data_IF_431453277976
#
_entry.id   IF_431453277976
#
_cell.length_a   1.000
_cell.length_b   1.000
_cell.length_c   1.000
_cell.angle_alpha   90.00
_cell.angle_beta   90.00
_cell.angle_gamma   90.00
#
_symmetry.space_group_name_H-M   'P 1'
#
loop_
_entity.id
_entity.type
_entity.pdbx_description
1 polymer ?
#
# COMPACT_ATOMS: atom_id res chain seq x y z
N UNK A 1 -6.18 -15.18 1.03
CA UNK A 1 -4.81 -14.00 0.49
C UNK A 1 -3.62 -14.23 -0.21
N UNK A 2 -3.64 -13.48 -1.33
CA UNK A 2 -2.65 -13.75 -1.95
C UNK A 2 -1.50 -12.56 -2.22
N UNK A 3 -0.20 -13.30 -2.32
CA UNK A 3 0.92 -11.82 -2.72
C UNK A 3 2.42 -12.76 -2.64
N UNK A 4 2.97 -12.15 -2.60
CA UNK A 4 4.86 -12.90 -2.33
C UNK A 4 5.46 -12.53 -4.16
N UNK A 5 6.25 -12.73 -3.68
CA UNK A 5 7.19 -13.21 -5.18
C UNK A 5 6.64 -14.30 -6.27
N UNK A 6 7.42 -14.09 -7.37
CA UNK A 6 7.38 -15.34 -8.30
C UNK A 6 5.86 -15.23 -9.04
N UNK A 7 4.95 -14.83 -9.28
CA UNK A 7 3.36 -14.52 -10.12
C UNK A 7 4.03 -14.43 -11.34
N UNK A 8 3.46 -15.09 -12.24
CA UNK A 8 2.92 -15.02 -13.68
C UNK A 8 1.56 -14.45 -14.38
N UNK A 9 1.34 -13.86 -15.04
CA UNK A 9 0.58 -13.22 -15.87
C UNK A 9 -0.69 -14.52 -15.88
N UNK A 10 0.17 -15.75 -16.46
CA UNK A 10 -0.78 -16.91 -16.06
C UNK A 10 -1.18 -17.53 -15.14
N UNK A 11 -0.53 -17.45 -13.83
CA UNK A 11 -0.67 -18.25 -12.19
C UNK A 11 -1.61 -16.92 -11.47
N UNK A 12 -1.90 -15.83 -11.87
CA UNK A 12 -2.51 -14.59 -11.66
C UNK A 12 -3.93 -15.31 -12.37
N UNK A 13 -4.07 -15.20 -13.45
CA UNK A 13 -5.53 -15.52 -14.21
C UNK A 13 -6.25 -16.68 -13.86
N UNK A 14 -5.27 -17.59 -13.57
CA UNK A 14 -5.94 -19.16 -12.84
C UNK A 14 -6.22 -18.53 -11.92
N UNK A 15 -5.43 -18.17 -10.86
CA UNK A 15 -6.36 -17.70 -9.58
C UNK A 15 -7.60 -16.78 -9.36
N UNK A 16 -7.32 -16.09 -10.44
CA UNK A 16 -9.04 -15.30 -10.92
C UNK A 16 -10.02 -15.89 -11.06
N UNK A 17 -9.81 -16.67 -11.78
CA UNK A 17 -10.71 -17.91 -12.21
C UNK A 17 -10.92 -18.81 -11.24
N UNK A 18 -9.97 -19.54 -10.38
CA UNK A 18 -10.79 -20.35 -9.02
C UNK A 18 -11.35 -19.52 -8.21
N UNK A 19 -10.87 -18.12 -7.68
CA UNK A 19 -11.85 -17.50 -6.95
C UNK A 19 -13.25 -16.76 -7.64
N UNK A 20 -13.60 -17.01 -9.13
CA UNK A 20 -14.64 -17.04 -9.71
C UNK A 20 -15.40 -18.40 -9.68
N UNK A 21 -14.99 -19.04 -9.94
CA UNK A 21 -15.57 -20.28 -9.87
C UNK A 21 -16.23 -21.07 -8.47
N UNK A 22 -15.06 -20.24 -7.37
CA UNK A 22 -15.47 -21.32 -5.95
C UNK A 22 -15.74 -19.71 -5.33
N UNK A 23 -16.49 -18.26 -6.19
CA UNK A 23 -16.99 -17.00 -5.44
C UNK A 23 -16.55 -17.03 -3.92
N UNK A 24 -14.88 -16.95 -4.57
CA UNK A 24 -14.30 -16.78 -2.63
C UNK A 24 -13.84 -15.26 -2.78
N UNK A 25 -13.59 -14.67 -1.48
CA UNK A 25 -13.49 -13.27 -1.62
C UNK A 25 -11.81 -13.24 -1.40
N UNK A 26 -10.83 -12.54 -2.22
CA UNK A 26 -9.83 -12.47 -2.15
C UNK A 26 -8.99 -11.08 -1.74
N UNK A 27 -8.08 -11.03 -0.70
CA UNK A 27 -7.36 -10.27 -0.53
C UNK A 27 -5.72 -10.12 -0.71
N UNK A 28 -5.22 -8.55 -1.18
CA UNK A 28 -3.86 -8.90 -1.54
C UNK A 28 -3.03 -8.81 -0.31
N UNK A 29 -1.75 -9.11 0.21
CA UNK A 29 -0.88 -9.48 1.09
C UNK A 29 -0.54 -7.87 0.97
N UNK A 30 0.14 -7.00 2.07
CA UNK A 30 0.94 -5.87 2.49
C UNK A 30 2.44 -5.55 1.17
N UNK A 31 1.44 -5.04 0.25
CA UNK A 31 1.90 -3.87 -1.08
C UNK A 31 2.19 -5.20 -1.90
N UNK A 32 1.28 -5.86 -2.30
CA UNK A 32 1.55 -7.18 -3.84
C UNK A 32 0.31 -6.86 -4.09
N UNK A 33 -0.64 -5.66 -4.19
CA UNK A 33 -2.10 -5.18 -4.54
C UNK A 33 -2.34 -5.56 -6.15
N UNK A 34 -1.44 -5.52 -6.88
CA UNK A 34 -1.56 -5.84 -8.40
C UNK A 34 -1.07 -7.57 -8.74
N UNK A 35 -0.94 -8.20 -7.76
CA UNK A 35 -1.00 -9.54 -7.50
C UNK A 35 -2.60 -10.05 -8.63
N UNK A 36 -3.71 -9.53 -8.24
CA UNK A 36 -5.35 -9.74 -8.34
C UNK A 36 -5.88 -8.21 -8.31
N UNK A 37 -6.96 -8.41 -9.78
CA UNK A 37 -7.17 -7.29 -10.06
C UNK A 37 -7.99 -6.47 -9.22
N UNK A 38 -8.11 -5.07 -8.88
CA UNK A 38 -8.54 -4.90 -7.68
C UNK A 38 -10.11 -3.78 -7.92
N UNK A 39 -10.47 -4.05 -9.39
CA UNK A 39 -11.86 -4.35 -9.90
C UNK A 39 -13.01 -5.40 -9.74
N UNK A 40 -12.06 -6.66 -9.56
CA UNK A 40 -12.58 -7.71 -9.75
C UNK A 40 -13.96 -7.90 -8.01
N UNK A 41 -14.79 -8.28 -8.60
CA UNK A 41 -15.72 -8.53 -7.90
C UNK A 41 -15.82 -9.37 -6.57
N UNK A 42 -14.93 -9.93 -6.79
CA UNK A 42 -14.09 -10.77 -5.10
C UNK A 42 -12.91 -10.24 -4.68
N UNK A 43 -12.80 -8.91 -5.41
CA UNK A 43 -11.35 -8.10 -4.52
C UNK A 43 -11.94 -7.69 -3.31
N UNK A 44 -11.48 -7.93 -1.90
CA UNK A 44 -11.83 -7.69 -0.47
C UNK A 44 -11.18 -6.29 0.20
N UNK A 45 -9.64 -5.98 -0.61
CA UNK A 45 -8.43 -5.13 -0.33
C UNK A 45 -7.70 -6.34 0.28
N UNK A 46 -6.51 -5.14 0.37
CA UNK A 46 -5.17 -5.22 0.91
C UNK A 46 -4.85 -5.33 2.70
N UNK A 47 -4.32 -6.55 2.94
CA UNK A 47 -4.14 -6.71 4.53
C UNK A 47 -2.79 -6.35 4.49
N UNK A 48 -2.41 -6.47 6.06
CA UNK A 48 -1.45 -5.67 6.46
C UNK A 48 -1.72 -4.09 7.21
N UNK A 49 -0.50 -3.37 7.76
CA UNK A 49 -0.03 -1.91 7.84
C UNK A 49 -1.34 -0.96 6.93
N UNK A 50 -2.53 -0.27 8.26
CA UNK A 50 -3.40 0.01 7.51
C UNK A 50 -5.41 -0.31 6.73
N UNK A 51 -4.81 -1.86 7.12
CA UNK A 51 -6.15 -2.78 6.57
C UNK A 51 -7.38 -2.32 7.02
N UNK A 52 -8.52 -2.19 6.01
CA UNK A 52 -9.81 -1.89 6.48
C UNK A 52 -10.45 -2.64 7.40
N UNK A 53 -11.44 -1.79 8.47
CA UNK A 53 -12.03 -2.55 9.27
C UNK A 53 -12.88 -3.62 8.51
N UNK A 54 -13.35 -3.24 7.92
CA UNK A 54 -14.14 -4.59 7.36
C UNK A 54 -13.53 -5.64 6.87
N UNK A 55 -12.42 -5.37 6.02
CA UNK A 55 -11.38 -6.83 5.88
C UNK A 55 -10.99 -7.34 6.96
N UNK A 56 -10.34 -6.62 7.76
CA UNK A 56 -9.93 -6.97 8.99
C UNK A 56 -10.96 -8.04 10.00
N UNK A 57 -12.12 -7.43 10.32
CA UNK A 57 -13.55 -7.90 10.17
C UNK A 57 -13.58 -9.70 9.67
N UNK A 58 -13.72 -9.47 8.26
CA UNK A 58 -14.04 -10.38 7.71
C UNK A 58 -12.65 -11.85 7.61
N UNK A 59 -11.46 -11.15 7.95
CA UNK A 59 -10.26 -12.25 8.01
C UNK A 59 -11.02 -13.00 9.71
N UNK A 60 -11.05 -12.59 10.65
CA UNK A 60 -11.22 -12.70 11.79
C UNK A 60 -12.17 -13.82 12.06
N UNK A 61 -13.51 -13.60 11.25
CA UNK A 61 -14.30 -14.27 11.07
C UNK A 61 -14.52 -15.31 10.30
N UNK A 62 -13.57 -15.62 9.45
CA UNK A 62 -13.43 -16.51 8.53
C UNK A 62 -13.20 -18.23 9.14
N UNK A 63 -13.49 -19.33 8.76
CA UNK A 63 -13.45 -20.27 9.30
C UNK A 63 -12.14 -20.58 8.73
N UNK A 64 -12.10 -20.63 7.41
CA UNK A 64 -10.52 -20.79 6.61
C UNK A 64 -9.69 -19.81 6.01
N UNK A 65 -8.38 -19.77 6.25
CA UNK A 65 -7.68 -19.18 5.46
C UNK A 65 -6.67 -19.77 4.60
N UNK A 66 -6.91 -19.57 3.28
CA UNK A 66 -6.22 -19.47 1.95
C UNK A 66 -4.91 -18.70 1.80
N UNK A 67 -3.96 -18.69 2.38
CA UNK A 67 -2.58 -18.29 2.11
C UNK A 67 -1.62 -18.35 0.74
N UNK A 68 -1.59 -18.06 0.05
CA UNK A 68 -0.70 -18.21 -1.05
C UNK A 68 0.23 -17.35 -1.45
N UNK A 69 1.36 -17.71 -1.44
CA UNK A 69 2.80 -16.81 -1.45
C UNK A 69 2.83 -15.85 -0.46
N UNK A 70 2.26 -15.43 0.54
CA UNK A 70 2.24 -14.29 1.74
C UNK A 70 3.34 -14.83 2.82
N UNK A 71 4.62 -14.04 3.24
CA UNK A 71 4.81 -14.51 3.75
C UNK A 71 3.64 -13.73 5.03
N UNK A 72 3.45 -14.36 6.10
CA UNK A 72 2.59 -14.13 7.38
C UNK A 72 3.53 -13.59 8.23
N UNK A 73 4.17 -12.70 7.89
CA UNK A 73 4.88 -11.87 8.86
C UNK A 73 4.19 -10.82 9.55
N UNK A 74 5.19 -10.14 9.97
CA UNK A 74 4.53 -8.55 11.16
C UNK A 74 3.49 -7.85 10.14
N UNK A 75 4.43 -7.13 9.08
CA UNK A 75 3.79 -6.36 8.02
C UNK A 75 2.48 -6.97 7.05
N UNK A 76 2.07 -8.27 7.05
CA UNK A 76 1.12 -8.46 6.67
C UNK A 76 0.36 -8.88 7.70
N UNK A 77 0.42 -9.23 9.08
CA UNK A 77 -0.69 -9.29 10.10
C UNK A 77 -0.36 -8.63 10.91
N UNK A 78 -0.16 -7.11 10.68
CA UNK A 78 -0.69 -6.10 11.58
C UNK A 78 0.39 -5.95 12.90
N UNK A 79 1.46 -6.44 12.80
CA UNK A 79 2.40 -6.42 14.24
C UNK A 79 1.56 -8.37 14.72
N UNK A 80 1.34 -8.85 14.08
CA UNK A 80 0.89 -10.32 14.66
C UNK A 80 -0.17 -10.39 15.65
N UNK A 81 -1.34 -9.14 15.35
CA UNK A 81 -2.39 -9.31 15.84
C UNK A 81 -3.81 -9.41 15.02
N UNK A 82 -3.64 -9.59 13.96
CA UNK A 82 -4.45 -9.92 12.77
C UNK A 82 -4.86 -11.65 13.31
N UNK A 83 -4.36 -12.39 13.29
CA UNK A 83 -4.88 -13.62 13.19
C UNK A 83 -3.86 -14.29 14.70
N UNK A 84 -4.10 -15.35 15.38
CA UNK A 84 -3.53 -15.55 16.91
C UNK A 84 -2.52 -16.53 16.29
N UNK A 85 -1.16 -16.20 17.07
CA UNK A 85 -0.26 -16.54 17.01
C UNK A 85 0.08 -17.74 18.22
N UNK A 86 0.73 -18.93 18.23
CA UNK A 86 0.89 -19.63 17.02
C UNK A 86 0.32 -20.35 16.14
N UNK A 87 -1.36 -20.64 16.71
CA UNK A 87 -2.34 -21.13 15.69
C UNK A 87 -2.91 -20.43 15.39
N UNK A 88 -3.69 -20.07 14.58
CA UNK A 88 -5.04 -19.30 14.30
C UNK A 88 -6.01 -20.19 14.83
N UNK A 89 -7.21 -19.20 14.83
CA UNK A 89 -8.26 -20.15 15.40
C UNK A 89 -9.52 -20.56 14.02
N UNK A 90 -8.68 -19.91 12.76
CA UNK A 90 -9.21 -19.85 11.36
C UNK A 90 -8.26 -21.64 11.27
N UNK A 91 -9.00 -22.33 9.78
CA UNK A 91 -8.18 -23.17 9.39
C UNK A 91 -7.06 -22.72 8.80
N UNK A 92 -5.90 -23.08 8.65
CA UNK A 92 -5.02 -22.33 7.63
C UNK A 92 -4.56 -23.50 6.70
N UNK A 93 -4.29 -22.95 5.74
CA UNK A 93 -3.52 -23.70 4.58
C UNK A 93 -2.76 -22.66 3.92
N UNK A 94 -1.45 -22.76 4.33
CA UNK A 94 -0.50 -21.87 3.52
C UNK A 94 0.61 -22.59 2.84
N UNK A 95 0.63 -21.73 1.26
CA UNK A 95 1.33 -22.40 0.52
C UNK A 95 2.08 -20.94 -0.10
N UNK A 96 3.46 -21.17 0.07
CA UNK A 96 4.82 -20.43 -0.31
C UNK A 96 6.11 -21.03 -0.94
N UNK A 97 6.54 -20.74 -1.34
CA UNK A 97 7.94 -20.87 -2.32
C UNK A 97 9.24 -21.77 -1.73
N UNK A 98 9.35 -20.91 -0.15
CA UNK A 98 10.23 -21.55 0.23
C UNK A 98 9.86 -22.03 1.65
N UNK A 99 10.38 -23.59 1.73
CA UNK A 99 10.10 -24.36 3.39
C UNK A 99 10.32 -23.54 4.71
N UNK A 100 11.21 -22.19 4.26
CA UNK A 100 11.55 -22.25 5.80
C UNK A 100 10.55 -20.64 6.13
N UNK A 101 9.81 -20.27 5.15
CA UNK A 101 8.52 -19.64 5.87
C UNK A 101 7.35 -20.15 6.22
N UNK A 102 7.22 -21.42 5.72
CA UNK A 102 6.15 -22.71 6.33
C UNK A 102 6.02 -22.80 8.23
N UNK A 103 5.22 -22.74 8.58
CA UNK A 103 5.05 -22.92 9.75
C UNK A 103 6.07 -22.02 10.65
N UNK A 104 6.71 -21.08 10.07
CA UNK A 104 7.52 -19.76 10.79
C UNK A 104 7.09 -19.49 12.03
N UNK A 105 6.04 -18.68 12.07
CA UNK A 105 5.01 -17.90 13.12
C UNK A 105 3.96 -18.67 12.85
N UNK A 106 2.78 -18.81 12.25
CA UNK A 106 1.20 -19.60 12.49
C UNK A 106 1.73 -21.05 11.79
N UNK A 107 1.38 -22.12 12.80
CA UNK A 107 1.38 -23.58 12.36
C UNK A 107 0.02 -23.74 11.76
N UNK A 108 0.48 -23.76 9.78
CA UNK A 108 -0.58 -24.15 9.02
C UNK A 108 -1.62 -25.85 9.40
N UNK A 109 -2.58 -25.62 9.03
CA UNK A 109 -3.38 -27.36 9.66
C UNK A 109 -2.91 -27.92 7.93
N UNK A 110 -2.53 -27.19 6.66
CA UNK A 110 -2.23 -27.46 5.58
C UNK A 110 -0.62 -26.87 5.09
N UNK A 111 0.59 -27.23 4.96
CA UNK A 111 1.45 -26.19 4.64
C UNK A 111 1.88 -27.19 3.67
N UNK A 112 2.05 -26.21 2.05
CA UNK A 112 2.59 -26.73 0.84
C UNK A 112 3.68 -25.88 0.21
N UNK A 113 4.45 -26.77 0.13
CA UNK A 113 5.58 -26.03 -0.45
C UNK A 113 5.71 -26.28 -1.93
N UNK A 114 5.28 -24.97 -2.64
CA UNK A 114 5.46 -24.68 -4.24
C UNK A 114 5.31 -23.39 -4.27
N UNK A 115 5.97 -23.28 -6.15
CA UNK A 115 5.89 -22.10 -6.34
C UNK A 115 4.50 -21.19 -6.73
N UNK A 116 4.14 -20.42 -6.65
CA UNK A 116 2.74 -19.69 -7.01
C UNK A 116 2.34 -20.04 -8.43
N UNK A 117 3.02 -20.20 -9.10
CA UNK A 117 2.62 -20.79 -10.57
C UNK A 117 1.98 -22.30 -10.67
N UNK A 118 2.62 -23.18 -9.42
CA UNK A 118 1.95 -24.27 -9.36
C UNK A 118 1.30 -24.75 -8.77
N UNK A 119 0.76 -23.86 -7.88
CA UNK A 119 -0.01 -23.81 -6.64
C UNK A 119 -1.64 -23.66 -7.71
N UNK A 120 -1.36 -22.22 -8.23
CA UNK A 120 -2.31 -21.26 -8.99
C UNK A 120 -3.03 -22.78 -10.20
N UNK A 121 -2.27 -22.82 -10.54
CA UNK A 121 -2.53 -24.38 -11.79
C UNK A 121 -3.43 -25.27 -11.25
N UNK A 122 -2.89 -25.81 -9.98
CA UNK A 122 -3.47 -26.48 -9.10
C UNK A 122 -4.55 -26.25 -8.62
N UNK A 123 -5.01 -25.07 -8.09
CA UNK A 123 -6.44 -24.36 -7.41
C UNK A 123 -6.93 -24.45 -8.77
N UNK A 124 -6.71 -23.94 -10.07
CA UNK A 124 -7.64 -23.74 -11.45
C UNK A 124 -8.60 -25.26 -11.40
N UNK A 125 -7.46 -26.08 -11.89
CA UNK A 125 -8.69 -27.60 -11.78
C UNK A 125 -9.63 -28.37 -10.53
N UNK A 126 -9.12 -27.70 -9.72
CA UNK A 126 -10.33 -28.07 -8.69
C UNK A 126 -11.97 -27.45 -9.13
N UNK A 127 -12.80 -28.73 -8.77
CA UNK A 127 -14.26 -28.45 -8.88
C UNK A 127 -14.77 -27.60 -7.82
N UNK A 128 -15.42 -27.15 -7.86
CA UNK A 128 -16.26 -25.84 -6.90
C UNK A 128 -17.27 -27.02 -6.24
N UNK A 129 -18.00 -27.04 -4.98
CA UNK A 129 -18.90 -27.50 -4.36
C UNK A 129 -20.28 -27.18 -5.51
N UNK A 130 -21.22 -27.80 -5.69
CA UNK A 130 -22.90 -27.37 -5.70
C UNK A 130 -23.29 -26.58 -4.78
N UNK A 131 -23.20 -26.24 -4.04
CA UNK A 131 -23.43 -25.11 -3.34
C UNK A 131 -22.28 -24.45 -2.49
N UNK A 132 -22.29 -23.12 -2.50
CA UNK A 132 -21.48 -22.19 -1.97
C UNK A 132 -21.82 -21.44 -0.90
N UNK A 133 -22.15 -21.86 0.09
CA UNK A 133 -22.74 -20.94 1.31
C UNK A 133 -22.21 -19.63 1.79
N UNK A 134 -20.65 -19.46 1.23
CA UNK A 134 -20.18 -18.37 1.43
C UNK A 134 -20.28 -17.01 0.49
N UNK A 135 -21.06 -17.20 -0.64
CA UNK A 135 -21.01 -16.34 -2.12
C UNK A 135 -21.31 -14.81 -1.83
N UNK A 136 -23.02 -14.51 -0.75
CA UNK A 136 -23.13 -13.54 0.19
C UNK A 136 -22.41 -12.95 0.77
N UNK A 137 -21.55 -13.53 1.62
CA UNK A 137 -20.23 -12.97 2.43
C UNK A 137 -19.37 -12.55 1.64
N UNK A 138 -18.63 -13.25 0.34
CA UNK A 138 -18.00 -12.50 -0.66
C UNK A 138 -18.53 -11.03 -1.31
N UNK A 139 -19.85 -10.96 -1.55
CA UNK A 139 -20.13 -9.48 -2.02
C UNK A 139 -19.99 -8.82 -0.61
N UNK A 140 -20.41 -8.95 0.47
CA UNK A 140 -20.14 -8.36 1.81
C UNK A 140 -18.80 -7.87 1.96
N UNK A 141 -17.86 -8.66 1.79
CA UNK A 141 -16.64 -8.56 1.73
C UNK A 141 -16.24 -7.30 0.81
N UNK A 142 -16.63 -7.47 -0.60
CA UNK A 142 -16.31 -6.49 -1.62
C UNK A 142 -16.93 -5.12 -1.30
N UNK A 143 -18.36 -5.41 -0.79
CA UNK A 143 -18.80 -4.19 -0.82
C UNK A 143 -18.02 -3.47 1.01
N UNK A 144 -17.68 -3.95 1.64
CA UNK A 144 -16.95 -3.13 2.26
C UNK A 144 -15.39 -2.82 2.20
N UNK A 145 -14.77 -3.06 1.12
CA UNK A 145 -13.30 -2.61 0.62
C UNK A 145 -14.07 -1.24 -0.46
N UNK A 146 -15.51 -1.36 -1.11
CA UNK A 146 -15.70 -0.08 -1.80
C UNK A 146 -15.76 1.09 -0.55
N UNK A 147 -16.34 0.49 0.17
CA UNK A 147 -17.35 1.37 1.25
C UNK A 147 -15.63 2.18 2.03
N UNK A 148 -14.52 1.19 2.55
CA UNK A 148 -13.10 1.78 2.08
C UNK A 148 -12.55 2.53 1.30
N UNK A 149 -13.01 2.97 0.33
CA UNK A 149 -12.26 4.01 -0.93
C UNK A 149 -12.99 5.29 -0.24
N UNK A 150 -14.52 5.52 0.59
CA UNK A 150 -15.05 6.79 0.75
C UNK A 150 -13.75 7.54 0.94
N UNK A 151 -13.64 8.57 0.84
CA UNK A 151 -12.77 9.42 1.46
C UNK A 151 -13.11 10.14 2.67
N UNK A 152 -12.96 10.53 3.61
CA UNK A 152 -13.06 11.22 4.34
C UNK A 152 -12.18 12.86 4.16
N UNK A 153 -13.11 13.78 4.65
CA UNK A 153 -12.87 15.34 4.62
C UNK A 153 -11.61 15.53 5.23
N UNK A 154 -10.43 16.56 5.48
CA UNK A 154 -9.49 16.72 5.43
C UNK A 154 -8.86 17.97 5.74
N UNK A 155 -8.21 18.74 6.55
CA UNK A 155 -7.63 19.90 6.47
C UNK A 155 -6.54 20.35 5.39
N UNK A 156 -6.67 21.11 4.47
CA UNK A 156 -5.78 22.20 3.70
C UNK A 156 -6.54 22.23 2.46
N UNK A 157 -5.57 22.45 1.53
CA UNK A 157 -6.17 22.92 0.36
C UNK A 157 -5.66 22.35 -0.96
N UNK A 158 -5.08 20.95 0.01
CA UNK A 158 -4.64 19.64 -1.43
C UNK A 158 -5.83 18.21 -0.83
N UNK A 159 -6.35 17.99 -1.71
CA UNK A 159 -7.58 16.91 -1.43
C UNK A 159 -6.23 15.61 -2.57
N UNK A 160 -6.02 14.82 -1.20
CA UNK A 160 -5.02 13.80 -1.99
C UNK A 160 -6.11 12.41 -2.55
N UNK A 161 -7.25 12.50 -2.12
CA UNK A 161 -8.24 11.25 -2.85
C UNK A 161 -8.40 12.01 -4.07
N UNK A 162 -8.89 12.93 -4.23
CA UNK A 162 -8.97 13.46 -5.66
C UNK A 162 -7.30 13.42 -6.65
N UNK A 163 -6.30 13.72 -5.96
CA UNK A 163 -4.95 13.55 -6.78
C UNK A 163 -5.32 12.34 -7.25
N UNK A 164 -5.53 11.11 -6.72
CA UNK A 164 -5.43 9.93 -6.68
C UNK A 164 -6.01 9.19 -7.90
N UNK A 165 -7.49 9.98 -7.82
CA UNK A 165 -8.44 9.62 -8.58
C UNK A 165 -8.20 10.32 -10.18
N UNK A 166 -7.30 11.43 -10.00
CA UNK A 166 -6.77 12.02 -11.11
C UNK A 166 -5.67 10.78 -11.78
N UNK A 167 -4.98 10.43 -11.02
CA UNK A 167 -3.73 9.02 -11.52
C UNK A 167 -4.69 8.44 -12.21
N UNK A 168 -5.46 7.39 -11.26
CA UNK A 168 -6.00 6.50 -12.30
C UNK A 168 -6.81 7.03 -13.38
N UNK A 169 -7.36 8.02 -13.54
CA UNK A 169 -7.97 8.33 -14.83
C UNK A 169 -6.78 8.44 -15.58
N UNK A 170 -5.75 9.37 -15.52
CA UNK A 170 -4.46 9.75 -16.46
C UNK A 170 -3.87 8.49 -16.87
N UNK A 171 -3.38 7.96 -15.74
CA UNK A 171 -2.16 6.85 -16.52
C UNK A 171 -2.35 5.57 -16.70
N UNK A 172 -1.51 5.33 -17.74
CA UNK A 172 -1.77 4.28 -18.44
C UNK A 172 -1.81 2.64 -17.50
N UNK A 173 -2.70 1.92 -18.04
CA UNK A 173 -3.11 1.60 -17.44
C UNK A 173 -1.56 -0.19 -16.92
N UNK A 174 -0.72 0.16 -17.63
CA UNK A 174 0.58 -0.82 -17.49
C UNK A 174 1.53 0.27 -16.31
N UNK A 175 1.30 1.45 -16.04
CA UNK A 175 2.35 2.17 -15.45
C UNK A 175 2.71 1.65 -14.39
N UNK A 176 3.53 2.08 -14.02
CA UNK A 176 4.06 1.14 -13.05
C UNK A 176 4.26 2.28 -11.41
N UNK A 177 3.84 2.10 -10.65
CA UNK A 177 3.46 2.80 -9.43
C UNK A 177 4.23 1.93 -8.55
N UNK A 178 5.42 3.50 -7.85
CA UNK A 178 6.87 2.94 -7.01
C UNK A 178 5.94 4.02 -6.02
N UNK A 179 6.41 3.10 -4.52
CA UNK A 179 6.68 4.12 -3.32
C UNK A 179 7.57 3.67 -2.01
N UNK A 180 8.17 5.01 -1.07
CA UNK A 180 8.81 3.82 -0.40
C UNK A 180 8.14 3.89 0.73
N UNK A 181 9.01 4.12 2.07
CA UNK A 181 8.08 3.91 3.01
C UNK A 181 7.82 5.32 3.91
N UNK A 182 6.37 5.00 4.02
CA UNK A 182 5.43 6.21 4.92
C UNK A 182 4.52 6.11 5.17
N UNK A 183 3.50 7.24 5.82
CA UNK A 183 2.23 7.64 5.67
C UNK A 183 1.70 7.77 4.66
N UNK A 184 2.60 8.23 3.82
CA UNK A 184 2.17 9.29 2.22
C UNK A 184 2.42 8.04 1.13
N UNK A 185 2.61 6.40 1.34
CA UNK A 185 2.27 5.28 0.34
C UNK A 185 0.64 5.17 0.90
N UNK A 186 0.04 5.36 1.84
CA UNK A 186 -1.09 5.03 1.87
C UNK A 186 -2.38 5.77 1.08
N UNK A 187 -2.07 6.74 0.82
CA UNK A 187 -2.96 7.14 -0.29
C UNK A 187 -2.70 6.29 -1.81
N UNK A 188 -2.01 5.83 -2.07
CA UNK A 188 -2.01 5.13 -3.48
C UNK A 188 -2.48 3.89 -2.55
N UNK A 189 -2.13 3.14 -1.71
CA UNK A 189 -2.52 1.63 -1.22
C UNK A 189 -4.05 1.74 -0.94
N UNK A 190 -4.88 2.59 -0.35
CA UNK A 190 -6.45 3.19 0.20
C UNK A 190 -6.47 3.23 -1.76
N UNK A 191 -6.23 4.45 -1.96
CA UNK A 191 -7.46 4.88 -3.33
C UNK A 191 -7.28 4.11 -4.56
N UNK A 192 -5.54 3.89 -4.51
CA UNK A 192 -5.32 3.32 -6.42
C UNK A 192 -5.52 1.82 -6.59
N UNK A 193 -6.42 1.43 -7.66
CA UNK A 193 -6.92 -0.04 -8.03
C UNK A 193 -5.81 -0.26 -9.37
N UNK A 194 -5.35 -1.62 -9.05
CA UNK A 194 -4.44 -2.07 -10.11
C UNK A 194 -5.56 -3.32 -10.76
N UNK A 195 -5.07 -2.77 -11.44
CA UNK A 195 -5.80 -4.05 -12.82
C UNK A 195 -4.15 -5.70 -12.67
N UNK A 196 -3.15 -4.82 -12.62
CA UNK A 196 -2.08 -5.73 -12.52
C UNK A 196 -1.51 -6.76 -13.46
N UNK A 197 -0.84 -8.01 -12.42
CA UNK A 197 -0.65 -9.53 -13.26
C UNK A 197 -1.86 -10.15 -14.19
N UNK A 198 -3.12 -9.95 -13.55
CA UNK A 198 -4.17 -10.42 -14.57
C UNK A 198 -4.35 -9.50 -15.99
N UNK A 199 -3.66 -8.55 -15.98
CA UNK A 199 -3.77 -7.80 -17.06
C UNK A 199 -2.37 -7.98 -18.55
N UNK A 200 -1.55 -8.16 -17.46
CA UNK A 200 0.25 -8.89 -18.38
C UNK A 200 1.07 -8.34 -17.83
N UNK A 201 0.93 -7.10 -16.90
CA UNK A 201 1.62 -6.12 -16.12
C UNK A 201 2.10 -6.38 -14.51
N UNK A 202 3.22 -6.01 -14.39
CA UNK A 202 3.42 -5.93 -12.91
C UNK A 202 3.80 -4.48 -12.95
N UNK A 203 2.38 -4.01 -12.01
CA UNK A 203 2.31 -2.36 -11.97
C UNK A 203 2.98 -2.00 -10.50
N UNK A 204 3.34 -2.62 -9.50
CA UNK A 204 3.29 -2.15 -7.71
C UNK A 204 4.95 -2.53 -7.73
N UNK A 205 5.76 -1.76 -7.23
CA UNK A 205 7.00 -1.95 -7.04
C UNK A 205 7.00 -1.11 -5.45
N UNK A 206 7.10 -2.04 -4.49
CA UNK A 206 7.03 -1.13 -2.89
C UNK A 206 7.80 -1.95 -1.90
N UNK A 207 8.41 -1.47 -0.69
CA UNK A 207 9.24 -2.17 -0.21
C UNK A 207 8.07 -2.95 0.83
N UNK A 208 8.82 -4.20 1.34
CA UNK A 208 7.84 -5.38 1.63
C UNK A 208 8.38 -5.47 3.02
N UNK A 209 9.62 -4.69 3.35
CA UNK A 209 9.87 -5.02 4.92
C UNK A 209 10.02 -3.26 5.33
N UNK A 210 9.49 -2.38 4.98
CA UNK A 210 9.33 -1.11 4.78
C UNK A 210 10.33 0.27 4.76
N UNK A 211 11.59 0.05 4.32
CA UNK A 211 12.48 1.01 4.09
C UNK A 211 12.43 2.12 3.40
N UNK A 212 12.98 3.12 3.83
CA UNK A 212 12.65 4.35 2.90
C UNK A 212 13.53 4.29 1.88
N UNK A 213 13.36 5.67 1.01
CA UNK A 213 14.25 5.44 -0.20
C UNK A 213 14.01 4.92 -1.44
N UNK A 214 13.28 3.79 -0.80
CA UNK A 214 12.81 2.33 -2.16
C UNK A 214 12.40 3.26 -3.38
N UNK A 215 11.30 4.18 -3.35
CA UNK A 215 10.34 4.44 -4.62
C UNK A 215 11.04 5.34 -5.60
N UNK A 216 11.91 5.97 -5.15
CA UNK A 216 12.49 6.65 -6.32
C UNK A 216 13.77 5.98 -7.40
N UNK A 217 14.49 4.92 -6.26
CA UNK A 217 15.74 3.98 -7.24
C UNK A 217 15.03 3.08 -8.15
N UNK A 218 13.29 2.41 -7.63
CA UNK A 218 12.83 1.54 -8.23
C UNK A 218 11.65 2.16 -9.40
N UNK A 219 11.41 3.64 -9.38
CA UNK A 219 10.45 3.83 -10.56
C UNK A 219 11.63 4.00 -11.76
N UNK A 220 12.92 4.73 -11.11
CA UNK A 220 13.69 5.11 -11.68
C UNK A 220 14.34 3.81 -12.59
N UNK A 221 14.25 2.91 -12.75
CA UNK A 221 14.80 1.33 -12.91
C UNK A 221 13.70 0.86 -13.61
N UNK A 222 12.68 0.76 -13.33
CA UNK A 222 11.27 0.18 -13.61
C UNK A 222 11.41 0.86 -15.50
N UNK A 223 11.26 2.32 -15.14
CA UNK A 223 10.91 3.27 -16.25
C UNK A 223 12.37 2.51 -17.61
N UNK A 224 13.62 3.19 -17.17
CA UNK A 224 14.77 2.62 -18.00
C UNK A 224 14.79 1.53 -18.42
N UNK A 225 14.42 0.49 -17.68
CA UNK A 225 14.37 -1.29 -17.72
C UNK A 225 13.78 -1.61 -19.06
N UNK A 226 12.25 -0.70 -18.85
CA UNK A 226 11.15 -1.42 -19.35
C UNK A 226 10.67 -0.38 -20.44
N UNK A 227 10.86 0.92 -20.55
CA UNK A 227 10.27 2.11 -21.50
C UNK A 227 8.55 2.53 -20.51
N UNK A 228 7.85 1.48 -19.91
CA UNK A 228 6.63 1.94 -19.41
C UNK A 228 7.07 3.20 -18.81
N UNK A 229 6.30 4.10 -17.99
CA UNK A 229 5.62 4.65 -17.79
C UNK A 229 5.73 4.89 -16.22
N UNK A 230 6.88 5.35 -15.23
CA UNK A 230 7.18 5.00 -13.74
C UNK A 230 6.52 6.30 -12.96
N UNK A 231 5.56 5.92 -12.09
CA UNK A 231 4.91 6.91 -10.70
C UNK A 231 5.01 6.92 -10.06
N UNK A 232 6.36 7.50 -8.99
CA UNK A 232 6.94 6.71 -7.90
C UNK A 232 5.99 8.35 -6.54
N UNK A 233 5.22 7.56 -5.94
CA UNK A 233 5.47 8.51 -4.51
C UNK A 233 5.87 8.47 -2.96
N UNK A 234 6.82 9.67 -3.03
CA UNK A 234 7.42 9.57 -2.05
C UNK A 234 7.26 10.81 -1.58
N UNK A 235 7.51 10.50 0.63
CA UNK A 235 7.36 11.67 1.63
C UNK A 235 8.60 12.57 1.27
N UNK A 236 9.02 13.52 1.39
CA UNK A 236 9.82 14.94 1.79
C UNK A 236 11.43 13.70 2.83
N UNK A 237 11.00 13.24 3.95
CA UNK A 237 12.18 12.35 4.74
C UNK A 237 12.44 11.14 3.77
N UNK A 238 11.72 10.53 3.10
CA UNK A 238 11.76 9.31 2.62
C UNK A 238 12.55 9.46 0.95
N UNK A 239 12.61 10.78 0.14
CA UNK A 239 12.95 11.28 -0.72
C UNK A 239 14.10 11.80 -0.41
N UNK A 240 14.55 12.24 0.49
CA UNK A 240 16.00 12.36 0.96
C UNK A 240 16.78 10.96 1.49
N UNK A 241 16.12 10.32 1.28
CA UNK A 241 17.23 8.85 1.55
C UNK A 241 17.93 8.61 0.33
N UNK A 242 17.22 8.70 -1.25
CA UNK A 242 17.82 8.28 -1.84
C UNK A 242 17.72 8.98 -3.47
N UNK A 243 17.14 10.49 -2.84
CA UNK A 243 16.71 11.31 -4.22
C UNK A 243 17.82 11.90 -5.09
N UNK A 244 19.40 11.64 -4.66
CA UNK A 244 20.26 11.68 -5.58
C UNK A 244 20.47 10.61 -6.95
N UNK A 245 19.23 9.74 -7.10
CA UNK A 245 19.29 8.94 -8.08
C UNK A 245 18.58 9.58 -9.02
N UNK A 246 17.76 10.95 -9.10
CA UNK A 246 17.59 11.45 -9.97
C UNK A 246 18.84 11.44 -10.99
N UNK A 247 20.34 11.95 -10.60
CA UNK A 247 21.25 11.85 -11.52
C UNK A 247 21.08 10.48 -12.55
N UNK A 248 21.13 9.28 -11.47
CA UNK A 248 21.22 7.98 -12.43
C UNK A 248 19.98 8.03 -13.54
N UNK A 249 18.92 8.71 -13.25
CA UNK A 249 17.67 8.89 -14.37
C UNK A 249 18.45 9.67 -15.42
N UNK A 250 18.75 10.91 -15.38
CA UNK A 250 19.33 11.63 -16.27
C UNK A 250 20.18 11.17 -17.28
N UNK A 251 21.45 10.38 -16.56
CA UNK A 251 22.73 10.05 -17.67
C UNK A 251 22.25 8.47 -18.35
N UNK A 252 21.01 8.02 -17.68
CA UNK A 252 20.59 7.19 -18.61
C UNK A 252 19.39 7.13 -19.09
N UNK A 253 18.83 8.60 -19.64
CA UNK A 253 17.60 8.85 -19.89
C UNK A 253 16.47 8.59 -19.92
N UNK A 254 16.04 8.10 -18.08
CA UNK A 254 14.98 8.14 -17.15
C UNK A 254 13.99 9.00 -17.29
N UNK A 255 12.98 8.65 -17.72
CA UNK A 255 12.15 9.93 -17.55
C UNK A 255 11.00 9.64 -16.27
N UNK A 256 10.81 9.02 -15.41
CA UNK A 256 9.91 8.77 -14.26
C UNK A 256 9.43 9.93 -13.56
N UNK A 257 8.35 9.67 -13.23
CA UNK A 257 7.35 11.24 -12.91
C UNK A 257 7.25 10.53 -11.17
N UNK A 258 7.75 11.69 -10.39
CA UNK A 258 7.61 11.66 -8.97
C UNK A 258 6.80 12.48 -8.24
N UNK A 259 5.88 11.94 -7.30
CA UNK A 259 5.15 12.71 -6.71
C UNK A 259 5.59 13.09 -5.04
N UNK A 260 5.96 14.41 -4.84
CA UNK A 260 6.52 14.29 -3.56
C UNK A 260 5.78 15.13 -2.71
N UNK A 261 5.18 14.04 -1.54
CA UNK A 261 4.46 14.48 -0.42
C UNK A 261 5.33 15.56 0.72
N UNK A 262 5.21 16.73 0.75
CA UNK A 262 6.27 17.45 1.47
C UNK A 262 5.18 18.32 2.48
N UNK A 263 5.38 17.80 4.13
CA UNK A 263 4.17 17.75 4.77
C UNK A 263 5.53 18.66 6.58
N UNK A 264 6.89 18.64 6.13
CA UNK A 264 7.69 19.19 7.02
C UNK A 264 8.26 18.36 8.28
N UNK A 265 7.97 16.81 8.24
CA UNK A 265 8.28 16.24 8.91
C UNK A 265 8.50 14.75 8.75
N UNK A 266 8.83 13.76 9.49
CA UNK A 266 8.98 12.52 9.78
C UNK A 266 7.49 11.62 10.18
N UNK A 267 6.40 12.15 9.04
CA UNK A 267 5.41 11.85 9.40
C UNK A 267 4.87 10.81 9.82
N UNK A 268 5.35 9.30 9.55
CA UNK A 268 5.24 7.87 10.80
C UNK A 268 5.58 8.30 11.79
N UNK A 269 7.00 8.65 11.95
CA UNK A 269 7.55 8.78 13.03
C UNK A 269 6.52 9.58 14.11
N UNK A 270 6.14 10.74 13.91
CA UNK A 270 5.60 11.89 14.22
C UNK A 270 4.13 11.45 14.92
N UNK A 271 3.27 10.57 14.12
CA UNK A 271 2.18 10.06 14.45
C UNK A 271 2.35 9.18 15.61
N UNK A 272 3.57 8.29 15.46
CA UNK A 272 3.86 7.27 17.09
C UNK A 272 4.01 7.67 18.28
N UNK A 273 4.39 9.19 17.95
CA UNK A 273 5.05 9.38 18.91
C UNK A 273 3.80 10.50 19.61
N UNK A 274 2.97 11.06 19.09
CA UNK A 274 1.53 11.72 19.47
C UNK A 274 0.58 10.61 20.01
N UNK A 275 0.49 9.00 19.30
CA UNK A 275 0.08 8.16 20.10
C UNK A 275 0.19 7.11 21.25
N UNK A 276 1.72 7.13 21.03
CA UNK A 276 2.35 6.47 22.66
C UNK A 276 2.59 7.76 23.44
N UNK A 277 3.13 8.49 23.25
CA UNK A 277 3.68 9.99 23.97
C UNK A 277 2.92 10.86 23.46
N UNK A 278 1.78 11.34 23.90
CA UNK A 278 1.00 12.59 23.28
C UNK A 278 1.92 13.52 23.77
N UNK A 279 2.02 14.73 23.23
CA UNK A 279 2.90 16.20 23.83
C UNK A 279 4.35 16.19 23.34
N UNK A 280 4.81 14.34 23.51
CA UNK A 280 6.38 14.19 23.54
C UNK A 280 7.09 14.56 22.50
N UNK A 281 6.95 15.52 21.56
CA UNK A 281 7.58 15.12 20.33
C UNK A 281 8.78 15.63 20.06
N UNK A 282 9.92 14.97 19.55
CA UNK A 282 11.38 14.79 19.38
C UNK A 282 12.12 14.27 18.33
N UNK A 283 12.81 15.16 17.64
CA UNK A 283 13.45 14.56 16.19
C UNK A 283 12.50 14.23 14.79
N UNK A 284 11.18 14.69 15.11
CA UNK A 284 10.57 14.56 13.83
C UNK A 284 9.88 15.55 12.82
N UNK A 285 10.43 16.51 12.76
CA UNK A 285 10.56 18.13 12.00
C UNK A 285 11.77 17.88 11.31
N UNK A 286 11.34 18.23 10.07
CA UNK A 286 12.34 18.21 8.87
C UNK A 286 12.40 20.04 8.74
N UNK A 287 13.24 20.56 7.94
CA UNK A 287 13.71 21.87 7.31
C UNK A 287 14.36 21.43 6.28
N UNK A 288 13.18 21.35 5.24
CA UNK A 288 13.40 20.75 3.82
C UNK A 288 14.30 21.71 3.01
N UNK A 289 15.33 21.15 1.80
CA UNK A 289 15.52 22.10 1.11
C UNK A 289 13.98 22.34 0.11
N UNK A 290 14.57 23.07 -0.99
CA UNK A 290 13.65 23.45 -2.35
C UNK A 290 13.69 22.21 -3.19
N UNK A 291 12.90 21.51 -3.12
CA UNK A 291 12.62 19.97 -3.73
C UNK A 291 12.62 20.42 -5.34
N UNK A 292 11.66 21.55 -5.86
CA UNK A 292 11.41 21.73 -6.89
C UNK A 292 13.00 22.64 -7.74
N UNK A 293 14.02 22.92 -7.15
CA UNK A 293 15.03 23.66 -7.28
C UNK A 293 15.95 22.64 -7.28
N UNK A 294 16.03 21.54 -6.53
CA UNK A 294 16.60 20.46 -6.56
C UNK A 294 16.45 19.63 -7.72
N UNK A 295 15.72 19.28 -7.64
CA UNK A 295 15.25 18.33 -8.93
C UNK A 295 15.46 18.77 -10.59
N UNK A 296 15.73 20.59 -10.70
CA UNK A 296 16.31 20.94 -11.54
C UNK A 296 17.77 20.74 -11.90
N UNK A 297 18.44 20.96 -10.26
CA UNK A 297 19.55 20.86 -10.91
C UNK A 297 20.29 19.73 -10.69
N UNK A 298 19.27 18.93 -10.76
CA UNK A 298 20.15 17.11 -11.09
C UNK A 298 19.31 17.17 -12.82
N UNK A 299 18.27 18.24 -13.58
CA UNK A 299 18.09 18.17 -14.89
C UNK A 299 16.69 17.41 -15.12
N UNK A 300 15.91 17.39 -13.94
CA UNK A 300 14.45 17.09 -13.88
C UNK A 300 14.08 18.15 -14.35
N UNK A 301 12.29 18.11 -14.73
CA UNK A 301 11.57 19.49 -14.17
C UNK A 301 11.15 19.45 -13.14
N UNK A 302 11.20 20.45 -11.96
CA UNK A 302 10.57 20.55 -10.81
C UNK A 302 9.52 21.71 -10.54
N UNK A 303 8.56 21.16 -10.29
CA UNK A 303 7.12 21.89 -9.82
C UNK A 303 6.95 21.85 -8.44
N UNK A 304 6.31 22.86 -8.16
CA UNK A 304 5.99 22.71 -6.65
C UNK A 304 4.07 23.42 -6.88
N UNK A 305 3.34 22.51 -6.18
CA UNK A 305 1.73 23.01 -6.19
C UNK A 305 1.53 22.95 -4.73
N UNK A 306 0.15 23.89 -4.74
CA UNK A 306 0.01 24.14 -2.93
C UNK A 306 -1.56 23.74 -2.95
N UNK A 307 -2.29 23.45 -4.47
CA UNK A 307 -4.10 23.39 -4.69
C UNK A 307 -3.94 22.15 -5.70
N UNK A 308 -4.86 21.36 -5.01
CA UNK A 308 -5.60 20.32 -6.10
C UNK A 308 -5.89 20.44 -7.28
N UNK A 309 -6.45 21.56 -7.35
CA UNK A 309 -6.80 21.94 -8.94
C UNK A 309 -5.66 22.16 -9.65
N UNK A 310 -4.58 22.83 -8.90
CA UNK A 310 -3.28 22.47 -9.95
C UNK A 310 -2.48 21.28 -10.90
N UNK A 311 -2.74 20.20 -9.96
CA UNK A 311 -2.17 19.08 -9.89
C UNK A 311 -2.49 18.22 -11.98
N UNK A 312 -3.65 18.27 -12.02
CA UNK A 312 -4.26 17.62 -13.47
C UNK A 312 -3.46 18.35 -14.52
N UNK A 313 -3.33 19.82 -14.65
CA UNK A 313 -2.61 20.45 -15.70
C UNK A 313 -1.22 19.83 -15.74
N UNK A 314 -0.35 19.69 -13.95
CA UNK A 314 0.71 19.65 -14.20
C UNK A 314 1.67 18.11 -14.34
N UNK A 315 0.18 17.44 -13.78
CA UNK A 315 0.40 15.66 -14.32
C UNK A 315 0.52 15.39 -15.79
N UNK A 316 -0.81 15.98 -16.81
CA UNK A 316 -0.24 15.72 -18.24
C UNK A 316 0.78 16.36 -18.68
N UNK A 317 1.15 17.66 -18.09
CA UNK A 317 2.39 18.33 -18.90
C UNK A 317 3.55 17.43 -18.33
N UNK A 318 3.46 17.01 -17.10
CA UNK A 318 4.65 15.84 -16.61
C UNK A 318 4.61 14.70 -17.87
N UNK A 319 4.04 14.21 -18.03
CA UNK A 319 3.32 12.85 -18.96
C UNK A 319 3.94 13.03 -20.66
N UNK A 320 3.69 14.18 -20.99
CA UNK A 320 3.74 14.71 -21.95
C UNK A 320 5.36 14.92 -22.36
N UNK A 321 5.79 15.19 -21.35
CA UNK A 321 7.54 15.14 -21.66
C UNK A 321 8.66 14.48 -21.84
N UNK A 322 9.39 14.73 -22.23
CA UNK A 322 10.82 13.97 -22.49
C UNK A 322 11.58 13.82 -21.49
N UNK A 323 11.83 14.86 -20.59
CA UNK A 323 12.62 14.70 -19.12
C UNK A 323 11.49 14.42 -17.89
N UNK A 324 12.19 14.04 -16.82
CA UNK A 324 12.02 13.59 -15.83
C UNK A 324 11.42 14.67 -14.87
N UNK A 325 10.07 13.99 -14.17
CA UNK A 325 9.39 15.37 -13.56
C UNK A 325 9.16 14.74 -11.98
N UNK A 326 9.56 16.26 -11.24
CA UNK A 326 9.12 16.48 -9.71
C UNK A 326 7.98 16.91 -9.50
N UNK A 327 6.57 17.09 -9.06
CA UNK A 327 5.87 17.54 -8.39
C UNK A 327 5.66 17.02 -6.87
N UNK A 328 6.27 18.74 -6.30
CA UNK A 328 6.82 19.25 -5.10
C UNK A 328 5.06 19.21 -4.54
N UNK A 329 4.33 18.54 -3.34
CA UNK A 329 3.01 18.69 -3.32
C UNK A 329 2.89 18.95 -1.68
N UNK A 330 2.73 20.13 -1.32
CA UNK A 330 2.53 21.02 -0.46
C UNK A 330 1.30 20.34 0.44
N UNK A 331 1.53 19.38 1.68
CA UNK A 331 0.31 18.98 2.44
C UNK A 331 0.47 20.10 3.94
N UNK A 332 -0.56 20.14 4.16
CA UNK A 332 -1.36 20.56 5.55
C UNK A 332 -0.21 19.67 6.49
N UNK A 333 0.54 19.91 7.60
CA UNK A 333 1.14 19.50 8.83
C UNK A 333 0.25 18.35 9.35
N UNK A 334 -1.06 18.51 9.12
CA UNK A 334 -2.12 17.60 10.11
C UNK A 334 -2.76 16.41 9.38
N UNK A 335 -2.46 16.39 8.32
CA UNK A 335 -2.66 15.41 6.86
C UNK A 335 -2.07 13.94 7.03
N UNK A 336 -1.64 13.57 8.13
CA UNK A 336 -1.20 12.77 8.70
C UNK A 336 -1.02 11.37 8.41
N UNK A 337 -2.75 10.96 8.11
CA UNK A 337 -3.18 9.68 6.96
C UNK A 337 -4.31 9.69 6.52
N UNK A 338 -4.41 8.81 5.41
CA UNK A 338 -5.58 9.02 4.92
C UNK A 338 -7.34 8.49 5.84
N UNK A 339 -7.62 8.78 7.57
CA UNK A 339 -8.23 8.71 8.06
C UNK A 339 -8.37 9.75 9.63
N UNK A 340 -7.80 10.26 9.39
CA UNK A 340 -7.30 11.07 10.40
C UNK A 340 -6.40 12.20 10.65
N UNK A 341 -6.47 13.31 11.45
CA UNK A 341 -5.76 14.38 11.51
C UNK A 341 -4.74 13.95 12.73
N UNK A 342 -3.52 14.73 13.04
CA UNK A 342 -2.46 14.68 13.59
C UNK A 342 -3.18 14.99 15.19
N UNK A 343 -4.21 16.19 14.91
CA UNK A 343 -4.70 16.53 16.16
C UNK A 343 -5.44 15.31 17.00
N UNK A 344 -6.54 14.40 16.10
CA UNK A 344 -6.97 13.33 15.98
C UNK A 344 -6.71 12.64 17.00
N UNK A 345 -5.43 11.92 16.80
CA UNK A 345 -4.81 10.87 16.97
C UNK A 345 -4.12 11.17 18.59
N UNK A 346 -3.60 12.91 18.74
CA UNK A 346 -3.32 13.34 20.18
C UNK A 346 -4.37 13.40 20.84
N UNK A 347 -5.54 13.97 20.89
CA UNK A 347 -6.01 14.08 21.37
C UNK A 347 -7.07 12.25 21.81
N UNK A 348 -6.85 11.71 21.13
CA UNK A 348 -7.71 9.91 21.40
C UNK A 348 -6.50 9.36 22.10
N UNK A 349 -4.77 9.54 21.64
CA UNK A 349 -4.35 9.33 23.29
C UNK A 349 -4.16 9.78 24.11
N UNK A 350 -4.28 11.11 24.65
CA UNK A 350 -4.80 11.77 25.77
C UNK A 350 -6.06 11.16 26.49
N UNK A 351 -7.46 11.05 25.58
CA UNK A 351 -8.31 10.58 26.64
C UNK A 351 -7.87 9.04 26.85
N UNK A 352 -7.15 7.80 26.10
CA UNK A 352 -7.19 6.68 26.39
C UNK A 352 -6.33 7.07 27.71
N UNK A 353 -5.10 7.68 28.17
CA UNK A 353 -4.62 7.92 28.82
C UNK A 353 -5.17 7.94 30.58
N UNK A 354 -6.13 8.90 30.20
CA UNK A 354 -6.93 9.29 30.76
C UNK A 354 -7.91 8.45 31.67
N UNK A 355 -8.19 7.46 30.95
CA UNK A 355 -9.29 5.93 31.03
C UNK A 355 -8.46 5.31 31.62
N UNK A 356 -7.24 5.02 31.28
CA UNK A 356 -6.26 4.52 31.69
C UNK A 356 -6.19 4.71 33.29
N UNK A 357 -5.78 5.90 33.56
CA UNK A 357 -5.38 6.46 35.29
C UNK A 357 -6.55 6.42 36.00
N UNK A 358 -7.81 6.38 35.59
CA UNK A 358 -8.73 6.43 36.13
C UNK A 358 -9.00 5.29 36.54
N UNK A 359 -9.02 3.56 35.80
CA UNK A 359 -9.55 2.53 35.81
C UNK A 359 -7.85 2.00 36.33
N UNK A 360 -6.66 2.43 36.63
CA UNK A 360 -5.73 1.78 37.76
C UNK A 360 -5.44 2.31 38.87
N UNK A 361 -6.21 3.81 39.25
CA UNK A 361 -5.88 4.71 39.98
C UNK A 361 -4.06 4.99 40.14
N UNK A 362 -3.63 5.28 39.00
CA UNK A 362 -2.28 5.88 38.86
C UNK A 362 -2.63 7.50 38.37
N UNK A 363 -1.94 8.55 39.07
CA UNK A 363 -2.10 9.67 38.60
C UNK A 363 -0.42 9.76 37.14
N UNK A 364 -1.54 9.88 36.44
CA UNK A 364 -0.45 9.98 35.18
C UNK A 364 -0.20 11.87 35.72
N UNK A 365 1.32 12.27 35.73
CA UNK A 365 1.80 13.44 35.79
C UNK A 365 2.46 14.21 34.57
#
# INVERSE_FOLDING_TARGET
>A
ICGGGGWTVQAAQALQRFAENWQLPVANAFRFQDTFDNHHAQYAGDVGIGIGPALAQCVRESDLILAIGPRLGEMTTGGYSLLQAPKPVQKLVHIHGSAEELNRVYQADLAILATMNAAARSLEVLTAPPELPWADWTKQAHQGYLDNLKPQALPGDMDMPEIVALLQKHLPADAVLTNGAGNFASWMHRFFKHHGLVKGHKTQLAPTVGAMGYGVPAGIAANVLTGRMAFTIAGDGDFLMNGQELATAVQHGGKSIILLLNNGMYGTIRMHQEREYPTHVTGSQLKNPDFAALAQAYGYVGVRIHKTHEFEEVLLAAMARPEGTLIEVMLDPEVITTRGTLQSITQAALAKQKALAVATGISVK
#
